data_IF_800836676062
#
_entry.id   IF_800836676062
#
_cell.length_a   1.000
_cell.length_b   1.000
_cell.length_c   1.000
_cell.angle_alpha   90.00
_cell.angle_beta   90.00
_cell.angle_gamma   90.00
#
_symmetry.space_group_name_H-M   'P 1'
#
loop_
_entity.id
_entity.type
_entity.pdbx_description
1 polymer ?
2 polymer ?
3 non-polymer ?
4 water ?
#
# COMPACT_ATOMS: atom_id res chain seq x y z
N UNK A 1 -20.28 6.68 17.71
CA UNK A 1 -18.93 6.29 17.20
C UNK A 1 -19.03 6.08 15.69
N UNK A 2 -17.93 6.26 14.98
CA UNK A 2 -17.94 6.11 13.52
C UNK A 2 -17.23 4.81 13.16
N UNK A 3 -17.60 4.46 11.95
CA UNK A 3 -16.99 3.27 11.30
C UNK A 3 -17.40 3.47 9.85
N UNK A 4 -16.72 2.81 8.92
CA UNK A 4 -17.14 2.97 7.51
C UNK A 4 -16.33 1.91 6.75
N UNK A 5 -16.84 1.70 5.55
CA UNK A 5 -16.25 0.76 4.61
C UNK A 5 -15.97 1.52 3.31
N UNK A 6 -14.72 1.43 2.89
CA UNK A 6 -14.44 2.08 1.58
C UNK A 6 -14.08 0.90 0.68
N UNK A 7 -14.60 0.91 -0.53
CA UNK A 7 -14.31 -0.17 -1.49
C UNK A 7 -13.10 0.16 -2.34
N UNK A 8 -12.17 -0.75 -2.45
CA UNK A 8 -10.99 -0.55 -3.30
C UNK A 8 -11.21 -1.45 -4.56
N UNK A 9 -10.49 -1.02 -5.60
CA UNK A 9 -10.51 -1.71 -6.90
C UNK A 9 -9.09 -1.78 -7.48
N UNK A 10 -8.67 -2.98 -7.84
CA UNK A 10 -7.34 -3.10 -8.43
C UNK A 10 -7.40 -2.56 -9.87
N UNK A 11 -6.23 -2.10 -10.26
CA UNK A 11 -6.04 -1.63 -11.63
C UNK A 11 -5.56 -2.90 -12.33
N UNK A 12 -5.20 -2.76 -13.60
CA UNK A 12 -4.72 -3.88 -14.43
C UNK A 12 -3.61 -4.62 -13.71
N UNK A 13 -3.76 -5.94 -13.69
CA UNK A 13 -2.81 -6.85 -13.05
C UNK A 13 -2.69 -6.60 -11.54
N UNK A 14 -3.59 -5.82 -10.97
CA UNK A 14 -3.50 -5.51 -9.52
C UNK A 14 -2.23 -4.71 -9.23
N UNK A 15 -1.85 -3.86 -10.15
CA UNK A 15 -0.63 -3.05 -9.95
C UNK A 15 -0.77 -2.10 -8.75
N UNK A 16 -1.97 -1.58 -8.61
CA UNK A 16 -2.30 -0.67 -7.50
C UNK A 16 -3.80 -0.80 -7.24
N UNK A 17 -4.21 -0.31 -6.04
CA UNK A 17 -5.64 -0.39 -5.62
C UNK A 17 -6.10 1.07 -5.43
N UNK A 18 -7.25 1.39 -5.98
CA UNK A 18 -7.73 2.80 -5.86
C UNK A 18 -9.09 2.75 -5.15
N UNK A 19 -9.30 3.81 -4.40
CA UNK A 19 -10.47 4.04 -3.58
C UNK A 19 -10.89 5.52 -3.68
N UNK A 20 -12.15 5.72 -3.84
CA UNK A 20 -12.67 7.11 -3.93
C UNK A 20 -12.64 7.80 -2.55
N UNK A 21 -12.28 9.09 -2.58
CA UNK A 21 -12.18 9.95 -1.41
C UNK A 21 -12.81 11.31 -1.79
N UNK A 22 -13.66 11.83 -0.94
CA UNK A 22 -14.25 13.14 -1.31
C UNK A 22 -13.53 14.21 -0.52
N UNK A 23 -13.02 15.19 -1.25
CA UNK A 23 -12.32 16.33 -0.64
C UNK A 23 -13.00 17.65 -1.00
N UNK A 24 -13.51 18.31 0.03
CA UNK A 24 -14.23 19.57 -0.20
C UNK A 24 -15.28 19.35 -1.32
N UNK A 25 -16.06 18.29 -1.28
CA UNK A 25 -17.09 18.08 -2.36
C UNK A 25 -16.64 17.39 -3.63
N UNK A 26 -15.35 17.29 -3.90
CA UNK A 26 -14.89 16.61 -5.14
C UNK A 26 -14.40 15.19 -4.87
N UNK A 27 -14.87 14.27 -5.69
CA UNK A 27 -14.37 12.86 -5.46
C UNK A 27 -13.16 12.58 -6.34
N UNK A 28 -12.08 12.08 -5.71
CA UNK A 28 -10.86 11.75 -6.39
C UNK A 28 -10.59 10.23 -6.15
N UNK A 29 -9.89 9.60 -7.07
CA UNK A 29 -9.56 8.17 -6.90
C UNK A 29 -8.12 8.09 -6.33
N UNK A 30 -8.02 7.71 -5.05
CA UNK A 30 -6.66 7.67 -4.50
C UNK A 30 -6.10 6.30 -4.24
N UNK A 31 -4.77 6.25 -4.20
CA UNK A 31 -4.07 4.97 -3.92
C UNK A 31 -3.84 4.97 -2.41
N UNK A 32 -4.45 4.09 -1.65
CA UNK A 32 -4.26 4.06 -0.16
C UNK A 32 -2.91 3.40 0.10
N UNK A 33 -1.99 4.07 0.76
CA UNK A 33 -0.66 3.54 0.98
C UNK A 33 -0.20 3.39 2.41
N UNK A 34 -0.15 2.19 2.97
CA UNK A 34 0.29 2.07 4.39
C UNK A 34 1.79 2.28 4.51
N UNK A 35 2.47 2.52 3.41
CA UNK A 35 3.94 2.74 3.47
C UNK A 35 4.32 4.22 3.54
N UNK A 36 3.37 5.14 3.58
CA UNK A 36 3.77 6.59 3.69
C UNK A 36 2.72 7.31 4.49
N UNK A 37 3.01 8.57 4.85
CA UNK A 37 1.99 9.28 5.68
C UNK A 37 1.50 10.61 5.11
N UNK A 38 1.55 10.76 3.80
CA UNK A 38 1.10 11.98 3.13
C UNK A 38 -0.22 11.75 2.33
N UNK A 39 -1.14 12.70 2.52
CA UNK A 39 -2.38 12.63 1.71
C UNK A 39 -2.11 13.74 0.69
N UNK A 40 -1.78 13.38 -0.55
CA UNK A 40 -1.50 14.45 -1.56
C UNK A 40 -2.40 14.15 -2.76
N UNK A 41 -2.81 15.19 -3.48
CA UNK A 41 -3.71 15.02 -4.63
C UNK A 41 -3.28 15.88 -5.81
N UNK A 42 -3.75 15.48 -6.99
CA UNK A 42 -3.49 16.30 -8.22
C UNK A 42 -4.31 17.57 -7.94
N UNK A 43 -3.86 18.75 -8.32
CA UNK A 43 -4.60 19.98 -8.02
C UNK A 43 -4.56 20.94 -9.24
N UNK A 44 -5.30 22.00 -9.07
CA UNK A 44 -5.31 23.00 -10.18
C UNK A 44 -4.04 23.85 -10.20
N UNK A 45 -3.11 23.56 -9.29
CA UNK A 45 -1.83 24.28 -9.21
C UNK A 45 -0.85 23.64 -10.16
N UNK A 46 -1.21 22.47 -10.69
CA UNK A 46 -0.37 21.78 -11.66
C UNK A 46 -0.60 22.43 -13.06
N UNK A 47 0.40 22.25 -13.92
CA UNK A 47 0.32 22.72 -15.32
C UNK A 47 -0.94 22.09 -15.89
N UNK A 48 -1.69 22.78 -16.69
CA UNK A 48 -2.94 22.20 -17.23
C UNK A 48 -2.72 20.87 -17.95
N UNK A 49 -1.61 20.72 -18.65
CA UNK A 49 -1.34 19.47 -19.36
C UNK A 49 -1.14 18.30 -18.41
N UNK A 50 -0.84 18.55 -17.15
CA UNK A 50 -0.67 17.42 -16.21
C UNK A 50 -1.97 17.13 -15.49
N UNK A 51 -2.95 18.02 -15.57
CA UNK A 51 -4.24 17.80 -14.89
C UNK A 51 -5.09 16.85 -15.71
N UNK A 52 -4.62 16.69 -16.94
CA UNK A 52 -5.30 15.88 -17.94
C UNK A 52 -5.40 14.39 -17.62
N UNK A 53 -6.67 13.99 -17.65
CA UNK A 53 -6.87 12.53 -17.38
C UNK A 53 -7.10 12.31 -15.89
N UNK A 54 -7.24 13.41 -15.14
CA UNK A 54 -7.43 13.26 -13.70
C UNK A 54 -8.54 14.09 -13.15
N UNK A 55 -8.97 13.71 -11.96
CA UNK A 55 -9.98 14.47 -11.20
C UNK A 55 -8.99 15.30 -10.34
N UNK A 56 -9.21 16.61 -10.27
CA UNK A 56 -8.29 17.46 -9.52
C UNK A 56 -9.01 18.25 -8.43
N UNK A 57 -8.19 18.51 -7.40
CA UNK A 57 -8.67 19.32 -6.27
C UNK A 57 -8.37 20.80 -6.57
N UNK A 58 -9.40 21.58 -6.21
CA UNK A 58 -9.25 23.06 -6.42
C UNK A 58 -9.25 23.67 -5.03
N UNK A 59 -8.06 23.97 -4.54
CA UNK A 59 -7.88 24.46 -3.18
C UNK A 59 -8.64 25.74 -2.82
N UNK A 60 -8.73 26.58 -3.84
CA UNK A 60 -9.36 27.90 -3.76
C UNK A 60 -10.84 27.90 -3.39
N UNK A 61 -11.44 26.83 -3.88
CA UNK A 61 -12.85 26.66 -3.67
C UNK A 61 -13.22 26.47 -2.19
N UNK A 62 -12.51 25.54 -1.55
CA UNK A 62 -12.83 25.16 -0.19
C UNK A 62 -11.77 24.96 0.86
N UNK A 63 -10.52 24.95 0.43
CA UNK A 63 -9.45 24.69 1.44
C UNK A 63 -9.04 25.99 2.14
N UNK A 64 -8.39 25.82 3.26
CA UNK A 64 -7.86 26.97 4.04
C UNK A 64 -6.34 26.78 3.87
N UNK A 65 -5.65 27.67 3.21
CA UNK A 65 -4.20 27.50 3.03
C UNK A 65 -3.38 27.62 4.31
N UNK A 66 -2.32 26.84 4.47
CA UNK A 66 -1.44 26.97 5.66
C UNK A 66 -0.29 27.82 5.10
N UNK A 67 -0.30 29.12 5.36
CA UNK A 67 0.76 29.97 4.81
C UNK A 67 2.15 29.48 5.23
N UNK A 68 2.99 29.38 4.22
CA UNK A 68 4.38 28.99 4.39
C UNK A 68 4.71 27.54 4.59
N UNK A 69 3.71 26.70 4.43
CA UNK A 69 3.91 25.24 4.61
C UNK A 69 4.08 24.65 3.22
N UNK A 70 4.95 23.64 3.19
CA UNK A 70 5.23 22.92 1.93
C UNK A 70 5.37 21.43 2.27
N UNK A 71 5.43 20.65 1.23
CA UNK A 71 5.61 19.19 1.41
C UNK A 71 6.43 18.75 0.18
N UNK A 72 7.10 17.65 0.38
CA UNK A 72 7.95 17.09 -0.70
C UNK A 72 8.18 15.64 -0.33
N UNK A 73 7.79 14.75 -1.26
CA UNK A 73 7.95 13.32 -0.92
C UNK A 73 8.62 12.55 -2.08
N UNK A 74 9.40 11.57 -1.65
CA UNK A 74 10.12 10.68 -2.59
C UNK A 74 9.78 9.23 -2.20
N UNK A 75 9.44 8.43 -3.17
CA UNK A 75 9.09 7.02 -2.93
C UNK A 75 10.23 6.14 -3.36
N UNK A 76 10.08 4.89 -2.93
CA UNK A 76 11.02 3.79 -3.19
C UNK A 76 11.19 3.48 -4.66
N UNK A 77 10.19 3.77 -5.49
CA UNK A 77 10.37 3.47 -6.92
C UNK A 77 11.02 4.67 -7.65
N UNK A 78 11.47 5.66 -6.86
CA UNK A 78 12.10 6.85 -7.49
C UNK A 78 11.09 7.93 -7.87
N UNK A 79 9.82 7.80 -7.66
CA UNK A 79 8.85 8.85 -8.05
C UNK A 79 8.84 9.88 -6.91
N UNK A 80 8.31 11.09 -7.15
CA UNK A 80 8.28 12.12 -6.11
C UNK A 80 7.20 13.13 -6.50
N UNK A 81 6.88 13.95 -5.51
CA UNK A 81 5.85 15.00 -5.73
C UNK A 81 6.08 16.06 -4.63
N UNK A 82 5.58 17.26 -4.94
CA UNK A 82 5.77 18.34 -3.89
C UNK A 82 4.72 19.41 -4.10
N UNK A 83 4.49 20.24 -3.08
CA UNK A 83 3.47 21.30 -3.24
C UNK A 83 3.28 22.06 -1.92
N UNK A 84 2.05 22.57 -1.82
CA UNK A 84 1.62 23.38 -0.68
C UNK A 84 0.50 22.69 0.05
N UNK A 85 0.04 23.33 1.14
CA UNK A 85 -0.93 22.66 2.00
C UNK A 85 -2.13 23.47 2.39
N UNK A 86 -3.24 22.75 2.38
CA UNK A 86 -4.54 23.31 2.73
C UNK A 86 -5.23 22.36 3.71
N UNK A 87 -6.16 22.91 4.47
CA UNK A 87 -6.95 22.03 5.36
C UNK A 87 -8.34 22.01 4.69
N UNK A 88 -8.95 20.83 4.73
CA UNK A 88 -10.31 20.68 4.11
C UNK A 88 -11.01 19.51 4.78
N UNK A 89 -12.22 19.23 4.31
CA UNK A 89 -13.06 18.12 4.78
C UNK A 89 -12.68 16.92 3.86
N UNK A 90 -12.33 15.83 4.51
CA UNK A 90 -11.97 14.65 3.66
C UNK A 90 -12.88 13.49 4.11
N UNK A 91 -13.59 12.86 3.17
CA UNK A 91 -14.50 11.74 3.51
C UNK A 91 -14.09 10.46 2.80
N UNK A 92 -13.98 9.43 3.66
CA UNK A 92 -13.59 8.11 3.18
C UNK A 92 -14.61 7.10 3.77
N UNK A 93 -15.32 6.45 2.88
CA UNK A 93 -16.31 5.44 3.31
C UNK A 93 -17.29 6.00 4.34
N UNK A 94 -17.72 7.22 4.15
CA UNK A 94 -18.65 7.91 5.03
C UNK A 94 -18.04 8.41 6.32
N UNK A 95 -16.75 8.28 6.56
CA UNK A 95 -16.11 8.79 7.78
C UNK A 95 -15.46 10.12 7.31
N UNK A 96 -15.83 11.20 7.98
CA UNK A 96 -15.30 12.52 7.62
C UNK A 96 -14.30 13.11 8.62
N UNK A 97 -13.17 13.49 8.06
CA UNK A 97 -12.12 14.17 8.85
C UNK A 97 -12.32 15.65 8.51
N UNK A 98 -12.58 16.45 9.53
CA UNK A 98 -12.73 17.90 9.36
C UNK A 98 -11.34 18.49 9.63
N UNK A 99 -10.94 19.47 8.86
CA UNK A 99 -9.62 20.11 9.03
C UNK A 99 -8.42 19.22 8.74
N UNK A 100 -8.63 18.22 7.88
CA UNK A 100 -7.57 17.32 7.48
C UNK A 100 -6.59 18.09 6.55
N UNK A 101 -5.30 17.91 6.74
CA UNK A 101 -4.32 18.54 5.88
C UNK A 101 -4.30 17.82 4.54
N UNK A 102 -4.48 18.53 3.45
CA UNK A 102 -4.54 18.03 2.07
C UNK A 102 -3.36 18.69 1.34
N UNK A 103 -2.46 17.86 0.89
CA UNK A 103 -1.20 18.29 0.21
C UNK A 103 -1.47 18.43 -1.29
N UNK A 104 -1.59 19.69 -1.72
CA UNK A 104 -1.89 19.97 -3.13
C UNK A 104 -0.61 19.92 -3.97
N UNK A 105 -0.62 19.04 -5.00
CA UNK A 105 0.58 18.94 -5.83
C UNK A 105 0.78 20.22 -6.70
N UNK A 106 2.02 20.65 -6.74
CA UNK A 106 2.53 21.73 -7.59
C UNK A 106 3.45 21.10 -8.65
N UNK A 107 4.15 20.04 -8.28
CA UNK A 107 5.09 19.31 -9.13
C UNK A 107 4.94 17.77 -8.90
N UNK A 108 5.04 17.02 -9.98
CA UNK A 108 4.94 15.55 -9.94
C UNK A 108 5.98 14.99 -10.92
N UNK A 109 6.57 13.86 -10.56
CA UNK A 109 7.61 13.24 -11.40
C UNK A 109 6.96 12.51 -12.54
N UNK A 110 7.71 12.09 -13.53
CA UNK A 110 7.19 11.39 -14.71
C UNK A 110 6.29 10.21 -14.45
N UNK A 111 6.67 9.42 -13.44
CA UNK A 111 5.82 8.23 -13.12
C UNK A 111 4.37 8.62 -12.86
N UNK A 112 4.23 9.73 -12.10
CA UNK A 112 2.90 10.23 -11.76
C UNK A 112 2.18 10.84 -12.97
N UNK A 113 2.96 11.55 -13.79
CA UNK A 113 2.36 12.15 -15.00
C UNK A 113 1.93 10.99 -15.93
N UNK A 114 2.62 9.85 -15.88
CA UNK A 114 2.21 8.77 -16.79
C UNK A 114 1.06 7.95 -16.30
N UNK A 115 0.84 7.88 -15.00
CA UNK A 115 -0.25 7.06 -14.44
C UNK A 115 -1.57 7.77 -14.26
N UNK A 116 -2.52 7.48 -15.12
CA UNK A 116 -3.84 8.11 -15.00
C UNK A 116 -4.81 7.30 -14.14
N UNK A 117 -4.37 6.23 -13.51
CA UNK A 117 -5.24 5.43 -12.66
C UNK A 117 -5.54 6.09 -11.30
N UNK A 118 -4.67 6.98 -10.82
CA UNK A 118 -4.97 7.58 -9.52
C UNK A 118 -4.80 9.11 -9.67
N UNK A 119 -5.35 9.72 -8.63
CA UNK A 119 -5.35 11.22 -8.52
C UNK A 119 -4.56 11.64 -7.26
N UNK A 120 -3.71 10.75 -6.82
CA UNK A 120 -2.85 11.07 -5.61
C UNK A 120 -2.92 9.82 -4.69
N UNK A 121 -2.32 10.03 -3.53
CA UNK A 121 -2.17 8.98 -2.52
C UNK A 121 -2.70 9.43 -1.18
N UNK A 122 -3.19 8.48 -0.40
CA UNK A 122 -3.66 8.75 0.97
C UNK A 122 -2.75 7.85 1.82
N UNK A 123 -1.87 8.43 2.62
CA UNK A 123 -0.93 7.67 3.44
C UNK A 123 -1.59 7.22 4.74
N UNK A 124 -1.27 5.96 5.09
CA UNK A 124 -1.76 5.31 6.29
C UNK A 124 -0.65 4.79 7.19
N UNK A 125 0.57 5.24 6.96
CA UNK A 125 1.72 4.86 7.85
C UNK A 125 1.55 5.79 9.08
N UNK A 126 2.46 5.73 10.03
CA UNK A 126 2.38 6.58 11.26
C UNK A 126 2.68 8.05 10.87
N UNK A 127 1.97 8.94 11.56
CA UNK A 127 2.12 10.40 11.25
C UNK A 127 3.53 10.94 11.44
N UNK A 128 4.34 10.18 12.18
CA UNK A 128 5.73 10.59 12.42
C UNK A 128 6.56 10.77 11.14
N UNK A 129 6.13 10.20 10.01
CA UNK A 129 6.89 10.34 8.77
C UNK A 129 6.19 11.22 7.75
N UNK A 130 5.20 11.96 8.22
CA UNK A 130 4.52 12.93 7.31
C UNK A 130 5.57 13.99 6.94
N UNK A 131 5.62 14.38 5.66
CA UNK A 131 6.61 15.32 5.15
C UNK A 131 6.27 16.82 5.22
N UNK A 132 5.11 17.18 5.70
CA UNK A 132 4.77 18.63 5.72
C UNK A 132 5.76 19.39 6.59
N UNK A 133 6.13 20.55 6.10
CA UNK A 133 7.09 21.42 6.85
C UNK A 133 6.51 22.85 6.92
N UNK A 134 6.84 23.56 7.96
CA UNK A 134 7.70 23.24 9.06
C UNK A 134 7.17 22.31 10.13
N UNK A 135 5.88 22.06 10.17
CA UNK A 135 5.28 21.18 11.20
C UNK A 135 4.51 20.06 10.47
N UNK A 136 4.87 18.84 10.78
CA UNK A 136 4.17 17.69 10.15
C UNK A 136 2.72 17.63 10.57
N UNK A 137 1.91 17.01 9.71
CA UNK A 137 0.47 16.90 9.95
C UNK A 137 0.09 15.43 10.18
N UNK A 138 -1.12 15.18 10.66
CA UNK A 138 -1.58 13.82 10.91
C UNK A 138 -2.28 13.27 9.68
N UNK A 139 -2.11 11.94 9.57
CA UNK A 139 -2.73 11.21 8.46
C UNK A 139 -4.25 11.21 8.66
N UNK A 140 -4.99 10.85 7.61
CA UNK A 140 -6.45 10.79 7.70
C UNK A 140 -6.83 9.90 8.92
N UNK A 141 -6.14 8.77 9.00
CA UNK A 141 -6.48 7.84 10.11
C UNK A 141 -6.24 8.47 11.50
N UNK A 142 -5.09 9.10 11.66
CA UNK A 142 -4.78 9.72 12.97
C UNK A 142 -5.76 10.85 13.23
N UNK A 143 -6.20 11.51 12.18
CA UNK A 143 -7.13 12.63 12.42
C UNK A 143 -8.47 12.14 12.98
N UNK A 144 -8.96 11.02 12.47
CA UNK A 144 -10.24 10.48 12.89
C UNK A 144 -10.24 9.36 13.93
N UNK A 145 -9.11 8.83 14.22
CA UNK A 145 -8.96 7.67 15.12
C UNK A 145 -9.79 7.73 16.42
N UNK A 146 -9.72 8.87 17.06
CA UNK A 146 -10.46 9.03 18.35
C UNK A 146 -11.97 9.00 18.16
N UNK A 147 -12.46 9.24 16.93
CA UNK A 147 -13.91 9.22 16.75
C UNK A 147 -14.39 7.81 16.31
N UNK A 148 -13.45 6.93 15.93
CA UNK A 148 -13.90 5.59 15.51
C UNK A 148 -14.31 4.75 16.71
N UNK A 149 -15.15 3.76 16.48
CA UNK A 149 -15.59 2.79 17.50
C UNK A 149 -14.35 2.09 18.07
N UNK A 150 -13.38 1.73 17.21
CA UNK A 150 -12.11 1.10 17.56
C UNK A 150 -11.02 1.81 16.72
N UNK A 151 -9.88 2.10 17.32
CA UNK A 151 -8.81 2.84 16.61
C UNK A 151 -7.94 1.92 15.75
N UNK A 152 -8.58 1.42 14.72
CA UNK A 152 -7.94 0.48 13.78
C UNK A 152 -8.61 0.61 12.41
N UNK A 153 -7.92 0.07 11.43
CA UNK A 153 -8.45 -0.03 10.04
C UNK A 153 -8.07 -1.48 9.65
N UNK A 154 -8.79 -2.01 8.67
CA UNK A 154 -8.51 -3.41 8.24
C UNK A 154 -8.59 -3.44 6.71
N UNK A 155 -7.85 -4.38 6.11
CA UNK A 155 -7.90 -4.40 4.64
C UNK A 155 -7.93 -5.81 4.06
N UNK A 156 -8.76 -5.86 3.04
CA UNK A 156 -8.90 -7.06 2.22
C UNK A 156 -8.65 -6.58 0.77
N UNK A 157 -7.49 -6.86 0.23
CA UNK A 157 -7.11 -6.59 -1.15
C UNK A 157 -7.33 -7.94 -1.88
N UNK A 158 -7.98 -7.90 -3.03
CA UNK A 158 -8.26 -9.12 -3.81
C UNK A 158 -7.66 -9.12 -5.19
N UNK A 159 -7.58 -10.32 -5.75
CA UNK A 159 -7.04 -10.46 -7.12
C UNK A 159 -8.17 -10.21 -8.12
N UNK A 160 -8.03 -9.13 -8.86
CA UNK A 160 -9.03 -8.73 -9.87
C UNK A 160 -10.48 -8.83 -9.45
N UNK A 161 -10.79 -8.30 -8.27
CA UNK A 161 -12.07 -8.19 -7.64
C UNK A 161 -11.96 -6.99 -6.63
N UNK A 162 -13.12 -6.38 -6.39
CA UNK A 162 -13.24 -5.24 -5.48
C UNK A 162 -12.93 -5.78 -4.08
N UNK A 163 -12.30 -4.96 -3.27
CA UNK A 163 -11.90 -5.35 -1.90
C UNK A 163 -12.41 -4.22 -1.00
N UNK A 164 -11.98 -4.24 0.26
CA UNK A 164 -12.47 -3.21 1.16
C UNK A 164 -11.34 -2.74 2.09
N UNK A 165 -11.63 -1.53 2.55
CA UNK A 165 -10.87 -0.90 3.63
C UNK A 165 -11.96 -0.78 4.75
N UNK A 166 -11.80 -1.49 5.86
CA UNK A 166 -12.81 -1.30 6.94
C UNK A 166 -12.25 -0.26 7.92
N UNK A 167 -12.96 0.84 8.21
CA UNK A 167 -12.37 1.75 9.22
C UNK A 167 -13.09 1.68 10.57
N UNK A 168 -12.45 1.49 11.70
CA UNK A 168 -13.06 1.47 13.01
C UNK A 168 -13.77 0.20 13.45
N UNK A 169 -13.70 -0.85 12.64
CA UNK A 169 -14.34 -2.11 13.00
C UNK A 169 -13.69 -3.23 12.16
N UNK A 170 -13.91 -4.43 12.71
CA UNK A 170 -13.37 -5.63 12.01
C UNK A 170 -14.57 -6.41 11.42
N UNK A 171 -14.43 -6.82 10.18
CA UNK A 171 -15.53 -7.59 9.56
C UNK A 171 -15.06 -9.05 9.64
N UNK A 172 -15.65 -9.80 10.58
CA UNK A 172 -15.26 -11.21 10.73
C UNK A 172 -15.64 -12.07 9.53
N UNK A 173 -16.53 -11.61 8.70
CA UNK A 173 -16.88 -12.47 7.53
C UNK A 173 -15.80 -12.41 6.48
N UNK A 174 -14.80 -11.52 6.65
CA UNK A 174 -13.74 -11.36 5.62
C UNK A 174 -12.58 -12.33 5.74
N UNK A 175 -12.66 -13.14 6.82
CA UNK A 175 -11.56 -14.11 7.02
C UNK A 175 -12.12 -15.38 7.67
N UNK A 176 -11.23 -16.38 7.60
CA UNK A 176 -11.52 -17.70 8.15
C UNK A 176 -10.79 -17.81 9.49
N UNK A 177 -11.48 -18.43 10.46
CA UNK A 177 -10.83 -18.63 11.77
C UNK A 177 -10.78 -17.34 12.60
N UNK A 178 -9.74 -17.33 13.44
CA UNK A 178 -9.50 -16.18 14.33
C UNK A 178 -8.25 -15.41 13.91
N UNK A 179 -8.19 -14.14 14.30
CA UNK A 179 -6.98 -13.34 13.94
C UNK A 179 -5.82 -13.66 14.90
N UNK A 180 -4.63 -13.53 14.37
CA UNK A 180 -3.41 -13.71 15.20
C UNK A 180 -2.73 -12.33 15.23
N UNK A 181 -2.41 -11.84 16.42
CA UNK A 181 -1.74 -10.51 16.41
C UNK A 181 -0.24 -10.61 16.68
N UNK A 182 0.46 -9.62 16.13
CA UNK A 182 1.91 -9.56 16.37
C UNK A 182 2.25 -8.09 16.70
N UNK A 183 3.30 -7.87 17.49
CA UNK A 183 3.65 -6.46 17.81
C UNK A 183 4.28 -5.75 16.59
N UNK A 184 4.03 -4.44 16.56
CA UNK A 184 4.55 -3.55 15.51
C UNK A 184 5.62 -2.62 16.08
N UNK A 185 6.65 -2.40 15.32
CA UNK A 185 7.75 -1.49 15.69
C UNK A 185 7.49 -0.25 14.78
N UNK A 186 7.01 0.81 15.41
CA UNK A 186 6.70 1.98 14.55
C UNK A 186 7.86 2.99 14.61
N UNK A 187 9.01 2.57 15.07
CA UNK A 187 10.12 3.52 15.19
C UNK A 187 10.50 4.18 13.88
N UNK A 188 10.41 3.60 12.71
CA UNK A 188 10.75 4.26 11.46
C UNK A 188 9.47 4.74 10.77
N UNK A 189 8.37 4.73 11.50
CA UNK A 189 7.07 5.20 10.97
C UNK A 189 6.30 4.16 10.14
N UNK A 190 6.80 2.95 10.05
CA UNK A 190 6.09 1.90 9.26
C UNK A 190 5.30 0.91 10.14
N UNK A 191 4.43 0.11 9.48
CA UNK A 191 3.72 -0.98 10.21
C UNK A 191 4.74 -2.16 10.02
N UNK A 192 5.78 -2.11 10.86
CA UNK A 192 6.86 -3.12 10.79
C UNK A 192 6.62 -4.29 11.73
N UNK A 193 6.87 -5.50 11.28
CA UNK A 193 6.65 -6.67 12.18
C UNK A 193 7.75 -7.69 11.89
N UNK A 194 7.85 -8.67 12.79
CA UNK A 194 8.86 -9.71 12.64
C UNK A 194 8.23 -11.07 12.25
N UNK A 195 9.02 -11.77 11.44
CA UNK A 195 8.68 -13.13 11.06
C UNK A 195 9.79 -13.99 11.70
N UNK A 196 9.34 -15.14 12.21
CA UNK A 196 10.32 -16.04 12.89
C UNK A 196 11.00 -16.99 11.91
N UNK A 197 10.36 -17.25 10.78
CA UNK A 197 10.96 -18.15 9.78
C UNK A 197 10.14 -18.05 8.50
N UNK A 198 10.65 -18.66 7.43
CA UNK A 198 9.92 -18.65 6.17
C UNK A 198 10.08 -20.04 5.51
N UNK A 199 9.15 -20.31 4.63
CA UNK A 199 9.18 -21.50 3.80
C UNK A 199 8.96 -21.03 2.36
N UNK A 200 9.93 -21.28 1.53
CA UNK A 200 9.91 -20.97 0.10
C UNK A 200 9.89 -22.33 -0.63
N UNK A 201 8.68 -22.81 -0.89
CA UNK A 201 8.49 -24.12 -1.55
C UNK A 201 9.16 -25.17 -0.68
N UNK A 202 10.20 -25.81 -1.21
CA UNK A 202 10.94 -26.86 -0.49
C UNK A 202 12.04 -26.40 0.44
N UNK A 203 12.25 -25.11 0.61
CA UNK A 203 13.35 -24.61 1.45
C UNK A 203 12.82 -23.69 2.54
N UNK A 204 13.42 -23.88 3.70
CA UNK A 204 12.97 -23.02 4.86
C UNK A 204 14.19 -22.22 5.28
N UNK A 205 13.99 -21.10 5.98
CA UNK A 205 15.17 -20.28 6.41
C UNK A 205 14.74 -19.52 7.65
N UNK A 206 15.64 -18.70 8.10
CA UNK A 206 15.48 -17.89 9.32
C UNK A 206 14.64 -16.66 9.00
N UNK A 207 14.22 -16.09 10.11
CA UNK A 207 13.37 -14.90 10.14
C UNK A 207 14.07 -13.61 9.72
N UNK A 208 13.21 -12.56 9.73
CA UNK A 208 13.66 -11.22 9.31
C UNK A 208 12.52 -10.27 9.65
N UNK A 209 12.68 -9.01 9.29
CA UNK A 209 11.52 -8.13 9.61
C UNK A 209 11.08 -7.54 8.24
N UNK A 210 9.85 -7.01 8.29
CA UNK A 210 9.32 -6.40 7.06
C UNK A 210 8.17 -5.43 7.42
N UNK A 211 7.73 -4.72 6.38
CA UNK A 211 6.62 -3.81 6.59
C UNK A 211 5.40 -4.25 5.78
N UNK A 212 4.21 -3.98 6.35
CA UNK A 212 2.96 -4.30 5.59
C UNK A 212 2.66 -3.02 4.76
N UNK A 213 2.77 -3.17 3.45
CA UNK A 213 2.59 -1.97 2.55
C UNK A 213 1.63 -2.19 1.41
N UNK A 214 0.43 -1.60 1.56
CA UNK A 214 -0.59 -1.71 0.52
C UNK A 214 -0.15 -0.94 -0.74
N UNK A 215 0.76 -0.01 -0.53
CA UNK A 215 1.31 0.80 -1.63
C UNK A 215 2.42 0.19 -2.49
N UNK A 216 2.87 -1.03 -2.23
CA UNK A 216 3.92 -1.69 -3.03
C UNK A 216 3.23 -2.88 -3.75
N UNK A 217 3.45 -2.97 -5.04
CA UNK A 217 2.82 -4.05 -5.80
C UNK A 217 3.25 -5.49 -5.41
N UNK A 218 4.53 -5.69 -5.30
CA UNK A 218 5.06 -7.04 -5.08
C UNK A 218 5.47 -7.41 -3.69
N UNK A 219 6.01 -8.64 -3.57
CA UNK A 219 6.52 -9.13 -2.28
C UNK A 219 8.05 -8.95 -2.44
N UNK A 220 8.67 -8.00 -1.76
CA UNK A 220 10.12 -7.76 -2.00
C UNK A 220 10.93 -8.33 -0.82
N UNK A 221 11.81 -9.25 -1.17
CA UNK A 221 12.58 -9.95 -0.17
C UNK A 221 14.08 -9.90 -0.42
N UNK A 222 14.88 -10.41 0.55
CA UNK A 222 16.30 -10.41 0.35
C UNK A 222 16.67 -11.27 -0.86
N UNK A 223 17.76 -10.85 -1.53
CA UNK A 223 18.21 -11.58 -2.71
C UNK A 223 18.40 -13.07 -2.47
N UNK A 224 18.87 -13.41 -1.28
CA UNK A 224 19.12 -14.86 -0.94
C UNK A 224 17.82 -15.68 -1.07
N UNK A 225 16.76 -15.08 -0.52
CA UNK A 225 15.43 -15.66 -0.51
C UNK A 225 14.90 -15.73 -1.95
N UNK A 226 15.12 -14.64 -2.67
CA UNK A 226 14.64 -14.62 -4.07
C UNK A 226 15.30 -15.75 -4.89
N UNK A 227 16.60 -15.84 -4.71
CA UNK A 227 17.37 -16.90 -5.42
C UNK A 227 16.82 -18.30 -5.13
N UNK A 228 16.70 -18.53 -3.84
CA UNK A 228 16.16 -19.80 -3.30
C UNK A 228 14.81 -20.16 -3.91
N UNK A 229 13.97 -19.13 -3.94
CA UNK A 229 12.63 -19.33 -4.52
C UNK A 229 12.64 -19.68 -6.02
N UNK A 230 13.31 -18.83 -6.83
CA UNK A 230 13.31 -19.10 -8.29
C UNK A 230 14.22 -20.30 -8.67
N UNK A 231 15.07 -20.72 -7.76
CA UNK A 231 15.90 -21.89 -8.10
C UNK A 231 14.95 -23.08 -8.25
N UNK A 232 13.75 -22.95 -7.72
CA UNK A 232 12.78 -24.05 -7.82
C UNK A 232 11.74 -23.92 -8.92
N UNK A 233 11.91 -22.91 -9.75
CA UNK A 233 10.97 -22.61 -10.83
C UNK A 233 11.72 -22.93 -12.12
N UNK A 234 11.27 -24.00 -12.74
CA UNK A 234 11.92 -24.42 -14.00
C UNK A 234 11.84 -23.29 -15.05
N UNK A 235 13.02 -22.94 -15.51
CA UNK A 235 13.26 -21.94 -16.54
C UNK A 235 13.18 -20.47 -16.16
N UNK A 236 13.06 -20.16 -14.89
CA UNK A 236 12.97 -18.77 -14.40
C UNK A 236 14.29 -18.09 -14.74
N UNK A 237 14.16 -16.84 -15.20
CA UNK A 237 15.37 -16.05 -15.55
C UNK A 237 15.05 -14.57 -15.30
N UNK A 238 16.06 -13.81 -15.07
CA UNK A 238 15.95 -12.36 -14.84
C UNK A 238 15.76 -11.71 -16.22
N UNK A 239 14.85 -10.77 -16.30
CA UNK A 239 14.58 -10.05 -17.56
C UNK A 239 14.39 -8.58 -17.17
N UNK A 240 15.43 -7.79 -17.40
CA UNK A 240 15.41 -6.36 -17.07
C UNK A 240 14.29 -5.64 -17.82
N UNK A 241 13.87 -6.14 -18.96
CA UNK A 241 12.77 -5.51 -19.72
C UNK A 241 11.51 -5.57 -18.84
N UNK A 242 11.34 -6.70 -18.17
CA UNK A 242 10.18 -6.96 -17.32
C UNK A 242 10.37 -6.44 -15.91
N UNK A 243 11.57 -6.34 -15.38
CA UNK A 243 11.71 -5.83 -14.00
C UNK A 243 12.12 -6.90 -13.01
N UNK A 244 12.49 -8.10 -13.46
CA UNK A 244 12.95 -9.08 -12.45
C UNK A 244 12.84 -10.48 -13.05
N UNK A 245 12.65 -11.44 -12.15
CA UNK A 245 12.50 -12.83 -12.62
C UNK A 245 11.20 -13.05 -13.34
N UNK A 246 11.27 -13.78 -14.45
CA UNK A 246 10.11 -14.11 -15.28
C UNK A 246 10.16 -15.64 -15.51
N UNK A 247 9.04 -16.15 -15.98
CA UNK A 247 8.92 -17.60 -16.24
C UNK A 247 7.67 -17.75 -17.12
N UNK A 248 7.61 -18.99 -17.61
CA UNK A 248 6.54 -19.45 -18.48
C UNK A 248 5.26 -19.26 -17.66
N UNK A 249 4.29 -18.64 -18.27
CA UNK A 249 3.06 -18.43 -17.50
C UNK A 249 2.42 -19.73 -17.04
N UNK A 250 2.66 -20.81 -17.72
CA UNK A 250 1.99 -22.06 -17.29
C UNK A 250 2.69 -22.81 -16.17
N UNK A 251 3.81 -22.29 -15.73
CA UNK A 251 4.61 -22.88 -14.67
C UNK A 251 3.85 -23.00 -13.34
N UNK A 252 4.17 -24.11 -12.69
CA UNK A 252 3.61 -24.45 -11.35
C UNK A 252 4.45 -23.74 -10.29
N UNK A 253 3.98 -22.70 -9.61
CA UNK A 253 4.89 -22.07 -8.62
C UNK A 253 4.69 -22.60 -7.20
N UNK A 254 5.78 -22.68 -6.47
CA UNK A 254 5.74 -23.11 -5.07
C UNK A 254 5.09 -21.97 -4.24
N UNK A 255 4.56 -22.42 -3.11
CA UNK A 255 3.95 -21.50 -2.16
C UNK A 255 5.10 -20.84 -1.39
N UNK A 256 4.75 -19.73 -0.73
CA UNK A 256 5.70 -18.99 0.10
C UNK A 256 4.96 -18.74 1.43
N UNK A 257 5.58 -19.07 2.56
CA UNK A 257 4.85 -18.81 3.82
C UNK A 257 5.79 -18.21 4.84
N UNK A 258 5.21 -17.50 5.82
CA UNK A 258 6.05 -16.92 6.90
C UNK A 258 5.38 -17.28 8.23
N UNK A 259 6.23 -17.39 9.25
CA UNK A 259 5.67 -17.74 10.59
C UNK A 259 5.63 -16.42 11.38
N UNK A 260 4.43 -15.99 11.72
CA UNK A 260 4.26 -14.74 12.47
C UNK A 260 3.61 -15.01 13.83
N UNK A 261 4.40 -14.94 14.87
CA UNK A 261 3.81 -15.18 16.22
C UNK A 261 3.01 -16.49 16.24
N UNK A 262 3.60 -17.54 15.65
CA UNK A 262 2.91 -18.84 15.66
C UNK A 262 1.89 -19.06 14.59
N UNK A 263 1.56 -18.01 13.85
CA UNK A 263 0.59 -18.15 12.74
C UNK A 263 1.41 -18.28 11.42
N UNK A 264 0.94 -19.21 10.58
CA UNK A 264 1.62 -19.40 9.29
C UNK A 264 0.81 -18.68 8.21
N UNK A 265 1.38 -17.61 7.68
CA UNK A 265 0.67 -16.85 6.62
C UNK A 265 1.22 -17.43 5.31
N UNK A 266 0.33 -18.04 4.52
CA UNK A 266 0.77 -18.62 3.26
C UNK A 266 0.25 -17.89 2.03
N UNK A 267 1.15 -17.62 1.13
CA UNK A 267 0.72 -17.04 -0.16
C UNK A 267 0.76 -18.26 -1.13
N UNK A 268 -0.37 -18.65 -1.69
CA UNK A 268 -0.40 -19.76 -2.65
C UNK A 268 0.41 -19.41 -3.89
N UNK A 269 1.08 -20.41 -4.46
CA UNK A 269 1.87 -20.15 -5.68
C UNK A 269 1.02 -19.44 -6.76
N UNK A 270 -0.27 -19.64 -6.92
CA UNK A 270 -1.08 -18.97 -7.95
C UNK A 270 -1.04 -17.44 -7.84
N UNK A 271 -1.02 -16.94 -6.63
CA UNK A 271 -0.97 -15.47 -6.42
C UNK A 271 0.44 -14.96 -6.69
N UNK A 272 1.47 -15.78 -6.77
CA UNK A 272 2.85 -15.37 -7.06
C UNK A 272 3.05 -15.13 -8.57
N UNK A 273 2.11 -15.55 -9.38
CA UNK A 273 2.15 -15.31 -10.83
C UNK A 273 1.50 -13.90 -10.91
N UNK A 274 2.27 -12.87 -11.07
CA UNK A 274 1.75 -11.49 -11.13
C UNK A 274 0.88 -11.20 -12.37
N UNK A 275 1.41 -11.74 -13.48
CA UNK A 275 0.74 -11.55 -14.76
C UNK A 275 1.82 -11.41 -15.85
N UNK A 276 1.33 -11.09 -17.04
CA UNK A 276 2.18 -10.97 -18.23
C UNK A 276 3.33 -10.04 -17.94
N UNK A 277 4.50 -10.48 -18.34
CA UNK A 277 5.68 -9.64 -18.10
C UNK A 277 5.62 -8.48 -19.10
N UNK A 278 4.88 -8.76 -20.17
CA UNK A 278 4.74 -7.77 -21.27
C UNK A 278 6.06 -7.64 -22.04
N UNK A 279 6.65 -8.81 -22.23
CA UNK A 279 7.92 -8.98 -22.92
C UNK A 279 7.92 -10.32 -23.68
N UNK A 280 6.75 -10.67 -24.17
CA UNK A 280 6.71 -11.94 -24.96
C UNK A 280 5.66 -12.81 -24.29
N UNK A 281 6.06 -14.01 -23.96
CA UNK A 281 5.10 -14.95 -23.34
C UNK A 281 5.67 -15.55 -22.07
N UNK A 282 5.96 -14.57 -21.23
CA UNK A 282 6.50 -14.87 -19.89
C UNK A 282 5.64 -13.96 -18.99
N UNK A 283 5.66 -14.44 -17.75
CA UNK A 283 4.88 -13.75 -16.70
C UNK A 283 5.89 -13.27 -15.68
N UNK A 284 5.62 -12.21 -14.96
CA UNK A 284 6.55 -11.69 -13.96
C UNK A 284 6.21 -12.34 -12.60
N UNK A 285 7.28 -12.68 -11.86
CA UNK A 285 7.06 -13.28 -10.53
C UNK A 285 6.64 -12.19 -9.54
N UNK A 286 5.81 -12.67 -8.62
CA UNK A 286 5.30 -11.75 -7.55
C UNK A 286 6.37 -11.51 -6.50
N UNK A 287 7.42 -12.31 -6.45
CA UNK A 287 8.53 -12.15 -5.50
C UNK A 287 9.72 -11.53 -6.25
N UNK A 288 10.25 -10.42 -5.74
CA UNK A 288 11.43 -9.81 -6.41
C UNK A 288 12.31 -9.26 -5.30
N UNK A 289 13.50 -8.86 -5.74
CA UNK A 289 14.52 -8.31 -4.80
C UNK A 289 14.15 -6.97 -4.16
N UNK A 290 14.57 -6.75 -2.93
CA UNK A 290 14.35 -5.56 -2.14
C UNK A 290 15.55 -4.61 -2.26
N UNK A 291 16.42 -4.84 -3.21
CA UNK A 291 17.62 -4.05 -3.50
C UNK A 291 18.65 -3.95 -2.38
N UNK A 292 18.62 -4.90 -1.47
CA UNK A 292 19.62 -4.88 -0.37
C UNK A 292 19.28 -3.93 0.75
N UNK A 293 18.06 -3.44 0.86
CA UNK A 293 17.71 -2.52 1.95
C UNK A 293 17.72 -3.08 3.38
N UNK A 294 17.76 -4.36 3.60
CA UNK A 294 17.82 -4.84 5.00
C UNK A 294 16.52 -5.26 5.64
N UNK A 295 15.36 -5.10 5.01
CA UNK A 295 14.06 -5.51 5.58
C UNK A 295 13.18 -5.81 4.35
N UNK A 296 12.12 -6.57 4.54
CA UNK A 296 11.25 -6.93 3.40
C UNK A 296 10.01 -6.07 3.26
N UNK A 297 9.50 -5.98 2.05
CA UNK A 297 8.26 -5.19 1.85
C UNK A 297 7.16 -6.22 1.51
N UNK A 298 6.23 -6.33 2.46
CA UNK A 298 5.07 -7.24 2.29
C UNK A 298 4.00 -6.46 1.50
N UNK A 299 4.15 -6.41 0.21
CA UNK A 299 3.29 -5.72 -0.74
C UNK A 299 2.00 -6.50 -1.05
N UNK A 300 1.30 -5.97 -2.06
CA UNK A 300 -0.01 -6.50 -2.47
C UNK A 300 -0.01 -8.00 -2.74
N UNK A 301 1.09 -8.53 -3.26
CA UNK A 301 1.13 -9.99 -3.56
C UNK A 301 0.79 -10.79 -2.30
N UNK A 302 1.43 -10.35 -1.22
CA UNK A 302 1.23 -10.95 0.11
C UNK A 302 -0.17 -10.69 0.67
N UNK A 303 -0.55 -9.41 0.61
CA UNK A 303 -1.85 -8.95 1.14
C UNK A 303 -3.06 -9.60 0.50
N UNK A 304 -2.94 -9.96 -0.76
CA UNK A 304 -4.10 -10.60 -1.43
C UNK A 304 -4.43 -11.91 -0.75
N UNK A 305 -3.56 -12.49 0.04
CA UNK A 305 -3.86 -13.76 0.74
C UNK A 305 -4.43 -13.57 2.13
N UNK A 306 -4.35 -12.37 2.71
CA UNK A 306 -4.82 -12.18 4.07
C UNK A 306 -5.76 -11.03 4.32
N UNK A 307 -6.39 -11.16 5.47
CA UNK A 307 -7.24 -10.00 5.93
C UNK A 307 -6.28 -9.44 7.02
N UNK A 308 -5.96 -8.15 6.89
CA UNK A 308 -4.96 -7.57 7.83
C UNK A 308 -5.57 -6.42 8.66
N UNK A 309 -5.34 -6.53 9.94
CA UNK A 309 -5.83 -5.49 10.84
C UNK A 309 -4.63 -4.63 11.27
N UNK A 310 -4.83 -3.32 11.05
CA UNK A 310 -3.81 -2.32 11.46
C UNK A 310 -4.38 -1.68 12.73
N UNK A 311 -3.83 -2.09 13.89
CA UNK A 311 -4.35 -1.56 15.16
C UNK A 311 -3.44 -0.57 15.86
N UNK A 312 -4.00 0.64 16.04
CA UNK A 312 -3.17 1.66 16.73
C UNK A 312 -2.99 1.29 18.19
N UNK A 313 -3.77 0.44 18.80
CA UNK A 313 -3.51 0.03 20.23
C UNK A 313 -2.43 -1.03 20.22
N UNK A 314 -1.26 -0.74 20.77
CA UNK A 314 -0.10 -1.66 20.81
C UNK A 314 1.13 -0.87 20.40
N UNK A 315 1.30 -0.54 19.13
CA UNK A 315 0.40 -0.92 18.01
C UNK A 315 0.64 -2.39 17.66
N UNK A 316 -0.32 -2.93 16.89
CA UNK A 316 -0.15 -4.36 16.49
C UNK A 316 -0.85 -4.60 15.15
N UNK A 317 -0.52 -5.72 14.53
CA UNK A 317 -1.12 -6.14 13.26
C UNK A 317 -1.76 -7.51 13.49
N UNK A 318 -2.98 -7.64 12.98
CA UNK A 318 -3.65 -8.97 13.09
C UNK A 318 -3.76 -9.51 11.69
N UNK A 319 -3.60 -10.83 11.62
CA UNK A 319 -3.66 -11.60 10.36
C UNK A 319 -4.57 -12.85 10.42
N UNK A 320 -5.22 -13.10 9.30
CA UNK A 320 -6.03 -14.31 9.13
C UNK A 320 -6.15 -14.50 7.62
N UNK A 321 -6.34 -15.73 7.18
CA UNK A 321 -6.52 -16.03 5.75
C UNK A 321 -7.83 -15.41 5.27
N UNK A 322 -7.78 -14.80 4.09
CA UNK A 322 -9.00 -14.18 3.51
C UNK A 322 -10.02 -15.27 3.20
N UNK A 323 -11.28 -14.90 3.46
CA UNK A 323 -12.35 -15.89 3.21
C UNK A 323 -12.70 -15.86 1.71
CA UNK B 1 4.79 -2.40 -10.27
C UNK B 1 5.47 -1.21 -9.56
N UNK B 2 4.79 -0.69 -8.58
CA UNK B 2 5.31 0.50 -7.84
C UNK B 2 5.78 0.11 -6.44
N UNK B 3 6.50 1.07 -5.87
CA UNK B 3 7.01 0.94 -4.49
C UNK B 3 6.70 2.27 -3.76
N UNK B 4 5.62 2.26 -2.99
CA UNK B 4 5.26 3.52 -2.29
C UNK B 4 5.16 3.27 -0.77
X LIG C 1 -19.39 0.63 11.85
X LIG C 1 -20.71 0.57 11.11
X LIG C 1 -21.61 1.73 11.56
X LIG C 1 -21.74 1.72 13.10
X LIG C 1 -20.34 1.85 13.67
X LIG C 1 -20.25 1.90 15.20
X LIG C 1 -21.26 -0.72 11.54
X LIG C 1 -22.91 1.56 11.00
X LIG C 1 -22.55 2.81 13.51
X LIG C 1 -19.55 0.68 13.26
X LIG C 1 -20.58 0.61 15.72
#
# INVERSE_FOLDING_TARGET
AASGVATNTPTANDEEYITPVTIGGTTLNLNFDTGSADLWVFSTELPASQQSGHSVYNPSATGKELSGYTWSISYGDGSSASGNVFTDSVTVGGVTAHGQAVQAAQQISAQFQQDTNNDGLLGLAFSSINTVQPQSQTTFFDTVKSSLAQPLFAVALKHQQPGVYDFGFIDSSKYTGSLTYTGVDNSQGFWSFNVDSYTAGSQSGDGFSGIADTGTTLLLLDDSVVSQYYSQVSGAQQDSNAGGYVFDCSTNLPDFSVSISGYTATVPGSLINYGPSGDGSTCLGGIQSNSGIGFSIFGDIFLKSQYVVFDSDGPQLGFAPQA
XVVX
MAN C1 C2 C3 C4 C5 C6 O2 O3 O4 O5 O6
#
